data_IF_443870543180
#
_entry.id   IF_443870543180
#
_cell.length_a   1.000
_cell.length_b   1.000
_cell.length_c   1.000
_cell.angle_alpha   90.00
_cell.angle_beta   90.00
_cell.angle_gamma   90.00
#
_symmetry.space_group_name_H-M   'P 1'
#
loop_
_entity.id
_entity.type
_entity.pdbx_description
1 polymer ?
#
# COMPACT_ATOMS: atom_id res chain seq x y z
N UNK A 1 -1.38 21.13 -10.61
CA UNK A 1 -1.08 19.97 -9.71
C UNK A 1 -1.42 18.60 -10.20
N UNK A 2 -0.63 17.76 -10.64
CA UNK A 2 -1.03 16.60 -11.72
C UNK A 2 -1.84 15.56 -10.37
N UNK A 3 -2.50 14.76 -10.19
CA UNK A 3 -3.35 14.05 -9.34
C UNK A 3 -2.55 12.62 -8.95
N UNK A 4 -2.30 12.38 -8.00
CA UNK A 4 -1.74 11.15 -7.19
C UNK A 4 -2.94 9.85 -8.11
N UNK A 5 -2.74 9.57 -8.65
CA UNK A 5 -3.37 7.19 -9.26
C UNK A 5 -2.71 6.46 -8.52
N UNK A 6 -3.21 6.32 -7.26
CA UNK A 6 -2.53 6.02 -6.43
C UNK A 6 -3.12 3.91 -7.15
N UNK A 7 -4.10 4.02 -7.82
CA UNK A 7 -4.72 2.62 -8.53
C UNK A 7 -3.35 2.15 -9.41
N UNK A 8 -2.89 2.99 -10.18
CA UNK A 8 -2.02 3.00 -11.67
C UNK A 8 -0.34 2.34 -10.51
N UNK A 9 -0.22 3.04 -9.54
CA UNK A 9 0.96 3.13 -8.27
C UNK A 9 0.75 1.60 -8.27
N UNK A 10 -0.31 1.16 -7.51
CA UNK A 10 -0.48 -0.19 -6.93
C UNK A 10 -0.44 -1.56 -8.48
N UNK A 11 -1.41 -1.33 -9.48
CA UNK A 11 -1.08 -1.79 -10.59
C UNK A 11 0.58 -2.28 -11.45
N UNK A 12 0.94 -0.81 -11.18
CA UNK A 12 2.58 -1.07 -11.99
C UNK A 12 3.45 -2.03 -10.96
N UNK A 13 3.40 -2.26 -9.68
CA UNK A 13 4.22 -2.25 -8.75
C UNK A 13 4.27 -3.12 -7.59
N UNK A 14 2.81 -3.04 -6.80
CA UNK A 14 2.41 -4.36 -5.92
C UNK A 14 2.85 -5.66 -6.29
N UNK A 15 2.34 -5.95 -7.22
CA UNK A 15 2.36 -7.74 -7.44
C UNK A 15 3.44 -8.60 -8.45
N UNK A 16 4.76 -7.67 -8.02
CA UNK A 16 6.34 -8.06 -8.20
C UNK A 16 6.85 -9.25 -6.92
N UNK A 17 6.00 -9.36 -6.12
CA UNK A 17 6.45 -10.58 -4.88
C UNK A 17 5.21 -11.22 -4.19
N UNK A 18 3.99 -11.01 -4.57
CA UNK A 18 2.65 -11.18 -4.13
C UNK A 18 1.19 -10.72 -4.62
N UNK A 19 -0.11 -11.48 -4.42
CA UNK A 19 -0.52 -10.89 -5.45
C UNK A 19 -1.48 -10.27 -4.14
N UNK A 20 -3.28 -9.91 -4.23
CA UNK A 20 -4.01 -9.35 -3.04
C UNK A 20 -4.27 -10.28 -2.15
N UNK A 21 -4.06 -11.73 -2.23
CA UNK A 21 -4.57 -12.74 -1.01
C UNK A 21 -3.79 -12.16 0.05
N UNK A 22 -2.59 -11.69 0.49
CA UNK A 22 -1.78 -11.48 1.36
C UNK A 22 -2.84 -10.08 2.33
N UNK A 23 -3.25 -9.05 1.42
CA UNK A 23 -4.23 -8.93 2.02
C UNK A 23 -5.57 -8.87 2.90
N UNK A 24 -5.70 -10.25 2.61
CA UNK A 24 -7.53 -10.69 2.35
C UNK A 24 -6.99 -12.28 3.54
N UNK A 25 -5.75 -12.68 3.63
CA UNK A 25 -5.63 -13.60 4.47
C UNK A 25 -5.76 -13.95 5.91
N UNK A 26 -6.33 -14.93 6.45
CA UNK A 26 -6.89 -14.90 7.82
C UNK A 26 -5.74 -14.19 8.99
N UNK A 27 -4.76 -14.75 8.90
CA UNK A 27 -3.55 -14.61 9.65
C UNK A 27 -2.95 -13.06 9.14
N UNK A 28 -3.57 -12.23 9.27
CA UNK A 28 -3.13 -10.60 8.58
C UNK A 28 -2.23 -10.26 9.80
N UNK A 29 -0.90 -9.43 9.18
CA UNK A 29 0.70 -8.93 9.35
C UNK A 29 0.39 -7.60 9.73
N UNK A 30 -0.48 -7.15 8.97
CA UNK A 30 -0.56 -5.70 9.10
C UNK A 30 -2.31 -5.29 9.73
N UNK A 31 -1.64 -4.83 10.76
CA UNK A 31 -2.85 -5.15 11.86
C UNK A 31 -3.59 -3.81 12.61
N UNK A 32 -2.70 -2.32 11.85
CA UNK A 32 -3.43 -0.89 12.17
C UNK A 32 -2.75 -0.39 10.66
N UNK A 33 -3.36 0.91 10.64
CA UNK A 33 -3.50 2.14 9.47
C UNK A 33 -2.02 2.31 9.81
N UNK A 34 -1.11 2.44 10.14
CA UNK A 34 0.06 3.17 10.58
C UNK A 34 1.31 1.80 10.48
N UNK A 35 0.82 0.46 10.52
CA UNK A 35 1.61 -0.67 10.01
C UNK A 35 1.52 -0.61 8.56
N UNK A 36 0.09 -0.50 8.21
CA UNK A 36 -0.21 -0.67 6.69
C UNK A 36 0.93 0.31 6.34
N UNK A 37 0.66 1.46 6.84
CA UNK A 37 1.69 2.85 5.91
C UNK A 37 3.35 2.64 5.88
N UNK A 38 3.89 1.80 7.45
CA UNK A 38 5.30 0.96 7.15
C UNK A 38 5.39 0.02 6.30
N UNK A 39 4.25 -0.47 6.34
CA UNK A 39 4.11 -1.79 5.49
C UNK A 39 4.40 -1.13 3.92
N UNK A 40 3.76 -0.44 3.28
CA UNK A 40 4.33 0.25 1.59
C UNK A 40 5.19 0.86 1.43
N UNK A 41 5.57 1.86 2.83
CA UNK A 41 7.09 1.94 2.53
C UNK A 41 8.11 1.51 2.26
N UNK A 42 7.87 0.26 3.34
CA UNK A 42 9.02 -0.84 3.05
C UNK A 42 8.89 -1.72 1.66
N UNK A 43 7.82 -2.01 1.24
CA UNK A 43 7.63 -2.14 -0.17
C UNK A 43 8.44 -1.36 -1.48
N UNK A 44 7.80 -0.12 -1.02
CA UNK A 44 8.43 1.30 -1.90
C UNK A 44 10.09 0.88 -2.14
N UNK A 45 11.19 0.96 -0.54
CA UNK A 45 12.21 0.92 -0.67
C UNK A 45 12.65 -0.54 -0.93
N UNK A 46 12.28 -1.81 -1.03
CA UNK A 46 12.81 -2.87 -1.68
C UNK A 46 12.47 -2.73 -3.17
N UNK A 47 11.46 -2.19 -3.74
CA UNK A 47 11.24 -1.97 -4.95
C UNK A 47 12.44 -0.78 -5.60
N UNK A 48 13.20 0.05 -4.77
CA UNK A 48 13.53 0.97 -5.29
C UNK A 48 13.15 1.84 -5.93
N UNK A 49 11.62 2.06 -5.89
CA UNK A 49 11.06 3.18 -6.10
C UNK A 49 11.31 4.73 -5.86
N UNK A 50 10.66 5.65 -5.69
CA UNK A 50 11.18 6.76 -5.40
C UNK A 50 9.92 7.50 -5.50
N UNK A 51 8.91 7.29 -4.47
CA UNK A 51 8.22 7.71 -4.33
C UNK A 51 7.71 8.87 -2.42
N UNK A 52 7.30 10.06 -3.19
CA UNK A 52 7.33 11.07 -2.34
C UNK A 52 6.38 10.57 -1.43
N UNK A 53 6.16 11.28 -0.35
CA UNK A 53 5.63 10.64 0.56
C UNK A 53 3.70 11.03 0.50
N UNK A 54 3.17 11.73 0.10
CA UNK A 54 1.95 11.50 -0.55
C UNK A 54 1.90 10.57 -1.43
N UNK A 55 2.32 9.93 -2.61
CA UNK A 55 2.49 8.76 -3.05
C UNK A 55 2.14 7.36 -2.16
N UNK A 56 2.95 7.46 -1.29
CA UNK A 56 2.90 6.44 -0.22
C UNK A 56 1.74 6.64 0.75
N UNK A 57 0.99 7.99 1.35
CA UNK A 57 0.35 7.98 1.43
C UNK A 57 -1.47 7.89 1.07
N UNK A 58 -1.18 8.06 -0.56
CA UNK A 58 -2.21 7.65 -1.39
C UNK A 58 -2.29 6.42 -1.58
N UNK A 59 -1.42 5.45 -1.77
CA UNK A 59 -1.68 4.18 -1.74
C UNK A 59 -1.87 3.32 -0.55
N UNK A 60 -1.25 4.00 0.54
CA UNK A 60 -1.50 3.40 1.90
C UNK A 60 -3.40 3.55 2.02
N UNK A 61 -3.98 4.63 1.91
CA UNK A 61 -5.28 5.00 1.80
C UNK A 61 -6.22 4.20 0.43
N UNK A 62 -5.71 3.55 -0.52
CA UNK A 62 -6.22 2.81 -1.48
C UNK A 62 -6.23 1.41 -0.60
N UNK A 63 -5.33 0.68 -0.43
CA UNK A 63 -5.24 -0.59 0.44
C UNK A 63 -6.08 -0.30 1.96
N UNK A 64 -5.98 0.45 2.38
CA UNK A 64 -6.91 0.47 3.99
C UNK A 64 -8.24 0.54 3.30
N UNK A 65 -8.79 0.86 2.50
CA UNK A 65 -10.37 1.32 2.06
C UNK A 65 -10.58 -0.15 1.12
N UNK A 66 -9.59 -0.65 0.54
CA UNK A 66 -10.13 -1.75 -0.36
C UNK A 66 -10.10 -2.99 0.44
N UNK A 67 -9.07 -3.23 1.54
CA UNK A 67 -8.90 -4.36 2.24
C UNK A 67 -8.59 -4.55 3.92
N UNK A 68 -8.47 -3.28 4.35
CA UNK A 68 -8.37 -3.28 5.81
C UNK A 68 -9.28 -2.74 7.09
N UNK A 69 -9.73 -1.42 6.41
CA UNK A 69 -10.89 -0.95 6.56
C UNK A 69 -10.39 -0.74 7.92
N UNK A 70 -8.82 0.14 8.24
CA UNK A 70 -8.77 0.80 9.57
C UNK A 70 -9.56 2.03 9.90
N UNK A 71 -9.74 2.10 11.19
CA UNK A 71 -10.02 3.74 11.62
C UNK A 71 -9.16 4.57 11.79
N UNK A 72 -9.25 5.93 11.28
CA UNK A 72 -8.08 6.63 11.24
C UNK A 72 -7.76 7.38 12.40
#
# INVERSE_FOLDING_TARGET
EEAIDAQALVDQNCTGCHGSEVYTRDERRVESLDALHGQVRMCEQNLELTWFDDQVDAVTTLLNREYYNFEP
#
